data_IF_939949350477
#
_entry.id   IF_939949350477
#
_cell.length_a   1.000
_cell.length_b   1.000
_cell.length_c   1.000
_cell.angle_alpha   90.00
_cell.angle_beta   90.00
_cell.angle_gamma   90.00
#
_symmetry.space_group_name_H-M   'P 1'
#
loop_
_entity.id
_entity.type
_entity.pdbx_description
1 polymer ?
#
# COMPACT_ATOMS: atom_id res chain seq x y z
N UNK A 1 50.67 -39.28 45.96
CA UNK A 1 51.26 -40.59 45.00
C UNK A 1 51.31 -39.84 43.76
N UNK A 2 52.04 -39.00 43.44
CA UNK A 2 52.12 -38.10 42.05
C UNK A 2 51.63 -39.20 41.25
N UNK A 3 50.71 -38.57 40.26
CA UNK A 3 51.13 -38.72 38.99
C UNK A 3 50.65 -37.46 37.89
N UNK A 4 51.43 -37.02 37.09
CA UNK A 4 51.38 -35.84 36.42
C UNK A 4 51.40 -36.34 34.73
N UNK A 5 50.93 -35.23 34.01
CA UNK A 5 51.07 -35.71 32.54
C UNK A 5 50.24 -36.18 31.46
N UNK A 6 49.32 -35.40 31.15
CA UNK A 6 49.41 -35.27 29.36
C UNK A 6 48.03 -34.47 29.19
N UNK A 7 48.54 -33.51 28.77
CA UNK A 7 47.82 -32.10 27.78
C UNK A 7 47.78 -32.66 26.45
N UNK A 8 47.01 -33.23 26.07
CA UNK A 8 47.03 -32.91 24.44
C UNK A 8 46.60 -32.13 23.65
N UNK A 9 47.59 -30.99 23.21
CA UNK A 9 47.47 -30.05 22.58
C UNK A 9 46.74 -30.41 21.35
N UNK A 10 45.55 -30.30 21.20
CA UNK A 10 44.87 -30.59 19.58
C UNK A 10 45.10 -29.10 18.57
N UNK A 11 45.98 -29.64 17.89
CA UNK A 11 45.75 -28.18 16.86
C UNK A 11 44.93 -28.39 15.90
N UNK A 12 44.00 -28.19 15.80
CA UNK A 12 43.04 -27.56 14.69
C UNK A 12 43.49 -27.41 13.73
N UNK A 13 44.42 -27.91 12.41
CA UNK A 13 44.52 -27.44 11.65
C UNK A 13 43.23 -27.32 10.77
N UNK A 14 43.16 -25.25 10.45
CA UNK A 14 42.46 -25.11 9.52
C UNK A 14 42.76 -25.50 8.26
N UNK A 15 41.85 -26.50 7.25
CA UNK A 15 41.83 -26.53 5.87
C UNK A 15 41.95 -24.86 4.99
N UNK A 16 43.06 -25.02 4.20
CA UNK A 16 43.52 -24.37 3.33
C UNK A 16 41.66 -23.24 2.74
N UNK A 17 41.39 -22.67 2.98
CA UNK A 17 40.18 -22.03 2.21
C UNK A 17 40.24 -22.36 0.29
N UNK A 18 39.47 -23.26 0.14
CA UNK A 18 39.39 -23.31 -1.01
C UNK A 18 38.49 -22.12 -1.11
N UNK A 19 38.71 -22.02 -2.83
CA UNK A 19 38.12 -20.51 -3.56
C UNK A 19 36.90 -20.98 -4.06
N UNK A 20 36.33 -20.01 -3.49
CA UNK A 20 34.76 -20.35 -3.48
C UNK A 20 34.33 -19.97 -5.36
N UNK A 21 34.64 -21.23 -6.59
CA UNK A 21 33.91 -21.07 -7.29
C UNK A 21 33.45 -20.02 -7.68
N UNK A 22 32.99 -18.85 -8.14
CA UNK A 22 32.40 -17.91 -8.92
C UNK A 22 31.94 -18.43 -9.97
N UNK A 23 30.53 -18.83 -9.12
CA UNK A 23 29.56 -19.31 -10.50
C UNK A 23 29.29 -18.19 -10.98
N UNK A 24 29.61 -17.23 -11.84
CA UNK A 24 29.11 -16.87 -12.67
C UNK A 24 28.00 -17.53 -13.11
N UNK A 25 26.75 -17.30 -12.87
CA UNK A 25 25.21 -17.80 -13.15
C UNK A 25 25.64 -16.53 -14.72
N UNK A 26 25.41 -17.88 -15.76
CA UNK A 26 25.60 -17.56 -17.31
C UNK A 26 24.56 -16.24 -17.56
N UNK A 27 24.44 -15.50 -17.60
CA UNK A 27 23.54 -14.56 -18.01
C UNK A 27 22.70 -14.30 -19.06
N UNK A 28 21.35 -14.54 -18.96
CA UNK A 28 20.81 -14.85 -19.98
C UNK A 28 20.97 -13.67 -20.98
N UNK A 29 21.49 -13.67 -22.52
CA UNK A 29 21.53 -12.66 -23.27
C UNK A 29 20.39 -12.39 -23.68
N UNK A 30 20.67 -10.81 -24.08
CA UNK A 30 19.17 -9.97 -24.74
C UNK A 30 18.43 -10.81 -25.14
N UNK A 31 19.16 -11.74 -26.78
CA UNK A 31 18.39 -12.65 -27.40
C UNK A 31 18.12 -13.16 -27.08
N UNK A 32 18.14 -14.38 -26.06
CA UNK A 32 17.38 -15.50 -25.13
C UNK A 32 16.71 -14.98 -24.48
N UNK A 33 16.46 -13.90 -24.04
CA UNK A 33 15.32 -13.13 -23.23
C UNK A 33 13.77 -12.39 -24.25
N UNK A 34 14.79 -12.05 -25.30
CA UNK A 34 13.55 -11.13 -26.16
C UNK A 34 12.71 -12.58 -26.87
N UNK A 35 13.92 -13.53 -27.31
CA UNK A 35 13.23 -14.93 -28.38
C UNK A 35 12.44 -15.66 -26.91
N UNK A 36 12.67 -15.81 -26.14
CA UNK A 36 12.02 -16.11 -24.84
C UNK A 36 10.31 -15.36 -24.33
N UNK A 37 10.33 -14.03 -24.62
CA UNK A 37 9.59 -13.10 -24.35
C UNK A 37 8.51 -13.08 -25.55
N UNK A 38 9.03 -13.42 -26.10
CA UNK A 38 7.91 -13.11 -27.84
C UNK A 38 7.69 -14.45 -27.95
N UNK A 39 7.65 -15.79 -27.42
CA UNK A 39 7.12 -16.81 -27.20
C UNK A 39 5.82 -16.58 -26.29
N UNK A 40 6.25 -16.21 -25.08
CA UNK A 40 5.26 -16.10 -24.08
C UNK A 40 4.31 -15.16 -23.92
N UNK A 41 5.06 -13.78 -24.30
CA UNK A 41 3.68 -12.08 -24.05
C UNK A 41 2.89 -12.71 -25.37
N UNK A 42 1.70 -12.57 -25.36
CA UNK A 42 0.86 -12.30 -25.93
C UNK A 42 1.35 -10.84 -27.05
N UNK A 43 1.76 -10.44 -28.26
CA UNK A 43 1.30 -9.77 -29.43
C UNK A 43 0.22 -8.81 -29.40
N UNK A 44 0.13 -8.07 -28.59
CA UNK A 44 -0.82 -6.37 -28.32
C UNK A 44 -1.14 -6.07 -29.71
N UNK A 45 -2.40 -5.53 -30.20
CA UNK A 45 -2.45 -5.06 -31.49
C UNK A 45 -2.53 -3.34 -31.29
N UNK A 46 -2.13 -3.01 -32.28
CA UNK A 46 -1.96 -1.20 -32.37
C UNK A 46 -2.90 -0.38 -31.98
N UNK A 47 -3.00 -0.02 -30.77
CA UNK A 47 -4.15 0.43 -30.14
C UNK A 47 -4.59 -0.06 -28.69
N UNK A 48 -4.61 -1.33 -28.67
CA UNK A 48 -5.83 -2.29 -27.73
C UNK A 48 -5.57 -1.68 -26.19
N UNK A 49 -4.29 -1.25 -26.14
CA UNK A 49 -4.05 -0.94 -24.54
C UNK A 49 -4.85 0.43 -24.66
N UNK A 50 -4.99 1.41 -25.45
CA UNK A 50 -5.85 2.99 -25.38
C UNK A 50 -7.20 2.42 -25.41
N UNK A 51 -7.60 1.42 -25.65
CA UNK A 51 -9.73 0.68 -25.71
C UNK A 51 -9.37 0.23 -24.78
N UNK A 52 -8.27 -0.37 -23.72
CA UNK A 52 -8.25 -1.36 -22.92
C UNK A 52 -8.49 -0.36 -21.49
N UNK A 53 -7.91 0.95 -21.89
CA UNK A 53 -7.77 1.77 -20.92
C UNK A 53 -9.19 2.72 -20.99
N UNK A 54 -9.46 3.17 -22.02
CA UNK A 54 -11.11 3.79 -22.40
C UNK A 54 -12.37 3.11 -21.42
N UNK A 55 -12.22 1.62 -22.22
CA UNK A 55 -13.71 1.17 -21.67
C UNK A 55 -13.39 0.00 -21.04
N UNK A 56 -12.21 -0.32 -20.74
CA UNK A 56 -12.22 -1.83 -19.32
C UNK A 56 -12.27 -1.04 -18.05
N UNK A 57 -12.58 -1.66 -17.04
CA UNK A 57 -12.78 -1.87 -15.47
C UNK A 57 -11.54 -0.66 -15.07
N UNK A 58 -11.71 0.32 -14.40
CA UNK A 58 -10.97 0.98 -13.80
C UNK A 58 -9.83 -0.14 -12.49
N UNK A 59 -10.37 -0.85 -12.15
CA UNK A 59 -10.24 -1.74 -10.75
C UNK A 59 -10.33 -2.79 -11.23
N UNK A 60 -9.30 -3.74 -11.35
CA UNK A 60 -9.38 -5.25 -11.18
C UNK A 60 -9.26 -6.19 -9.74
N UNK A 61 -9.96 -7.43 -9.96
CA UNK A 61 -9.66 -8.05 -8.79
C UNK A 61 -8.28 -8.26 -8.34
N UNK A 62 -8.10 -8.47 -7.20
CA UNK A 62 -6.23 -8.36 -7.09
C UNK A 62 -6.45 -8.71 -5.61
N UNK A 63 -6.90 -9.33 -4.96
CA UNK A 63 -6.95 -9.91 -3.30
C UNK A 63 -6.50 -11.42 -3.55
N UNK A 64 -5.11 -11.08 -3.01
CA UNK A 64 -5.02 -12.70 -2.44
C UNK A 64 -5.07 -13.58 -1.34
N UNK A 65 -5.91 -14.70 -1.49
CA UNK A 65 -6.92 -15.85 -0.82
C UNK A 65 -5.80 -16.05 0.34
N UNK A 66 -4.52 -16.09 0.26
CA UNK A 66 -3.12 -16.87 1.23
C UNK A 66 -2.91 -15.58 1.85
N UNK A 67 -3.25 -14.34 1.49
CA UNK A 67 -2.38 -13.15 2.67
C UNK A 67 -2.79 -13.16 3.79
N UNK A 68 -1.87 -12.79 4.76
CA UNK A 68 -1.71 -13.14 6.19
C UNK A 68 -1.31 -11.55 6.58
N UNK A 69 -2.43 -10.88 7.64
CA UNK A 69 -1.92 -9.94 8.38
C UNK A 69 -0.59 -10.00 9.34
N UNK A 70 0.65 -8.94 8.98
CA UNK A 70 1.47 -9.25 9.70
C UNK A 70 1.87 -8.87 11.11
N UNK A 71 2.40 -9.41 11.94
CA UNK A 71 2.81 -8.72 12.87
C UNK A 71 2.50 -6.71 13.01
N UNK A 72 1.75 -6.28 13.33
CA UNK A 72 2.00 -5.17 12.89
C UNK A 72 0.82 -4.52 11.68
N UNK A 73 0.02 -4.97 11.05
CA UNK A 73 -0.49 -4.80 10.56
C UNK A 73 -2.34 -4.94 10.98
N UNK A 74 -2.73 -4.23 10.59
CA UNK A 74 -4.90 -4.41 10.75
C UNK A 74 -5.44 -4.71 9.24
N UNK A 75 -6.39 -5.30 9.50
CA UNK A 75 -7.07 -5.61 8.29
C UNK A 75 -8.32 -4.85 8.30
N UNK A 76 -8.71 -4.53 7.05
CA UNK A 76 -10.00 -3.50 6.98
C UNK A 76 -11.22 -4.86 6.97
N UNK A 77 -12.05 -5.06 7.61
CA UNK A 77 -13.31 -6.19 7.48
C UNK A 77 -13.91 -6.13 6.24
N UNK A 78 -14.40 -7.47 5.39
CA UNK A 78 -15.01 -7.65 4.28
C UNK A 78 -16.26 -6.35 3.86
N UNK A 79 -16.82 -6.12 5.41
CA UNK A 79 -17.58 -5.34 5.32
C UNK A 79 -18.21 -4.59 6.87
N UNK A 80 -18.91 -3.51 6.99
CA UNK A 80 -19.39 -2.60 8.25
C UNK A 80 -18.58 -1.53 8.51
N UNK A 81 -17.61 -1.35 7.43
CA UNK A 81 -16.83 0.43 7.45
C UNK A 81 -17.74 1.16 6.80
N UNK A 82 -17.53 2.48 6.81
CA UNK A 82 -17.86 3.37 6.48
C UNK A 82 -16.96 4.60 5.56
N UNK A 83 -16.86 4.73 4.12
CA UNK A 83 -16.21 5.99 3.97
C UNK A 83 -16.65 6.89 3.91
N UNK A 84 -16.25 8.16 4.71
CA UNK A 84 -16.96 9.28 5.32
C UNK A 84 -16.30 9.80 4.72
N UNK A 85 -17.03 11.13 3.27
CA UNK A 85 -16.80 12.56 3.92
C UNK A 85 -17.69 13.61 3.74
N UNK A 86 -17.31 14.96 3.56
CA UNK A 86 -18.02 16.12 3.95
C UNK A 86 -19.49 15.98 2.21
N UNK A 87 -20.51 16.65 3.47
CA UNK A 87 -21.72 16.33 2.25
C UNK A 87 -21.70 17.52 1.11
N UNK A 88 -20.50 18.80 1.60
CA UNK A 88 -20.35 19.68 0.38
C UNK A 88 -18.87 19.63 -0.19
N UNK A 89 -18.27 18.41 -0.39
CA UNK A 89 -16.74 17.93 -0.33
C UNK A 89 -16.90 18.24 -1.71
N UNK A 90 -15.60 19.31 -2.19
CA UNK A 90 -15.04 19.43 -3.54
C UNK A 90 -15.60 18.32 -4.90
N UNK A 91 -15.99 17.91 -5.73
CA UNK A 91 -16.20 17.27 -6.60
C UNK A 91 -14.87 16.51 -6.73
N UNK A 92 -13.46 16.70 -7.10
CA UNK A 92 -12.67 16.15 -6.93
C UNK A 92 -12.16 14.94 -6.11
N UNK A 93 -12.70 15.45 -4.42
CA UNK A 93 -12.95 14.49 -3.12
C UNK A 93 -13.87 13.77 -3.20
N UNK A 94 -14.98 13.91 -3.76
CA UNK A 94 -16.62 13.02 -4.07
C UNK A 94 -15.82 11.59 -4.62
N UNK A 95 -14.91 11.93 -6.35
CA UNK A 95 -14.83 11.11 -7.01
C UNK A 95 -13.51 10.58 -6.60
N UNK A 96 -12.51 10.94 -5.65
CA UNK A 96 -11.92 10.25 -5.16
C UNK A 96 -12.21 8.89 -4.39
N UNK A 97 -13.19 9.77 -3.22
CA UNK A 97 -13.46 8.86 -2.46
C UNK A 97 -14.54 7.44 -3.26
N UNK A 98 -15.62 7.68 -4.31
CA UNK A 98 -16.26 6.65 -5.06
C UNK A 98 -14.45 6.00 -5.73
N UNK A 99 -14.04 6.18 -5.92
CA UNK A 99 -12.93 5.32 -6.73
C UNK A 99 -12.40 4.62 -5.54
N UNK A 100 -12.02 4.79 -4.71
CA UNK A 100 -11.28 4.33 -3.06
C UNK A 100 -12.44 3.27 -2.67
N UNK A 101 -13.75 3.68 -2.78
CA UNK A 101 -14.65 2.44 -2.45
C UNK A 101 -15.32 1.51 -3.75
N UNK A 102 -14.90 2.12 -4.83
CA UNK A 102 -15.08 0.99 -5.82
C UNK A 102 -13.61 -0.12 -5.58
N UNK A 103 -12.27 0.39 -5.63
CA UNK A 103 -11.36 -0.05 -5.64
C UNK A 103 -11.50 -1.20 -4.70
N UNK A 104 -11.72 -0.87 -3.28
CA UNK A 104 -12.01 -1.53 -2.14
C UNK A 104 -13.02 -2.78 -2.11
N UNK A 105 -14.15 -2.18 -2.64
CA UNK A 105 -15.19 -3.42 -3.57
C UNK A 105 -14.76 -4.73 -4.78
N UNK A 106 -14.33 -4.12 -5.89
CA UNK A 106 -13.24 -4.96 -6.47
C UNK A 106 -12.42 -5.46 -6.60
N UNK A 107 -11.22 -4.75 -6.44
CA UNK A 107 -9.91 -5.25 -6.03
C UNK A 107 -9.62 -5.95 -4.84
N UNK A 108 -9.85 -5.58 -3.56
CA UNK A 108 -10.14 -6.16 -2.06
C UNK A 108 -11.26 -7.13 -1.56
N UNK A 109 -12.40 -6.89 -2.16
CA UNK A 109 -13.90 -7.32 -1.89
C UNK A 109 -14.23 -6.83 -0.62
N UNK A 110 -13.76 -5.50 0.16
CA UNK A 110 -14.50 -4.93 0.93
C UNK A 110 -15.47 -3.89 0.13
N UNK A 111 -16.25 -4.51 0.90
CA UNK A 111 -17.77 -3.46 1.11
C UNK A 111 -17.84 -2.31 1.99
N UNK A 112 -17.76 -1.04 1.63
CA UNK A 112 -18.00 -0.11 2.85
C UNK A 112 -18.73 1.25 2.27
N UNK A 113 -20.13 1.76 3.23
CA UNK A 113 -20.81 2.59 2.69
C UNK A 113 -20.24 4.03 2.61
N UNK A 114 -20.40 4.47 1.53
CA UNK A 114 -19.94 5.94 1.62
C UNK A 114 -20.87 6.82 1.79
N UNK A 115 -20.68 7.54 2.97
CA UNK A 115 -21.34 8.26 4.25
C UNK A 115 -21.04 10.44 3.45
N UNK A 116 -21.95 10.51 3.43
CA UNK A 116 -21.83 12.58 3.40
C UNK A 116 -22.20 12.85 4.57
N UNK A 117 -21.55 13.84 5.39
CA UNK A 117 -21.72 14.27 6.21
C UNK A 117 -21.52 15.59 6.43
N UNK A 118 -22.32 16.27 7.19
CA UNK A 118 -21.96 17.86 7.51
C UNK A 118 -20.81 18.70 7.62
N UNK A 119 -20.37 17.88 8.87
CA UNK A 119 -19.14 18.13 9.48
C UNK A 119 -18.33 16.95 9.77
N UNK A 120 -17.25 17.12 9.51
CA UNK A 120 -16.03 16.20 10.05
C UNK A 120 -15.13 16.12 11.57
N UNK A 121 -15.84 16.95 12.35
CA UNK A 121 -15.05 17.47 13.47
C UNK A 121 -15.30 16.58 14.51
N UNK A 122 -16.43 15.58 14.20
CA UNK A 122 -16.56 14.42 14.95
C UNK A 122 -16.08 12.94 14.81
N UNK A 123 -15.44 13.24 13.87
CA UNK A 123 -14.36 12.12 13.05
C UNK A 123 -13.26 11.12 14.41
N UNK A 124 -13.22 11.58 15.20
CA UNK A 124 -12.28 10.77 16.36
C UNK A 124 -13.25 10.01 17.06
N UNK A 125 -15.00 9.84 17.21
CA UNK A 125 -15.49 9.40 17.75
C UNK A 125 -15.97 7.89 16.98
N UNK A 126 -15.65 8.47 15.93
CA UNK A 126 -16.11 7.37 14.78
C UNK A 126 -15.16 6.43 14.02
N UNK A 127 -15.86 4.88 14.89
CA UNK A 127 -14.82 3.43 14.35
C UNK A 127 -15.44 2.99 13.32
N UNK A 128 -14.54 2.41 13.12
CA UNK A 128 -15.08 1.66 11.69
C UNK A 128 -14.68 2.32 10.48
N UNK A 129 -13.78 3.41 10.67
CA UNK A 129 -14.52 4.66 9.38
C UNK A 129 -13.18 4.86 8.84
N UNK A 130 -13.35 5.01 7.63
CA UNK A 130 -12.24 6.00 6.57
C UNK A 130 -12.67 7.44 6.48
N UNK A 131 -12.10 8.07 7.41
CA UNK A 131 -12.13 10.47 6.94
C UNK A 131 -11.52 10.15 5.74
N UNK A 132 -11.97 11.23 5.14
CA UNK A 132 -11.84 12.07 3.98
C UNK A 132 -11.86 13.22 4.23
N UNK A 133 -10.67 14.38 4.40
CA UNK A 133 -11.26 15.76 4.02
C UNK A 133 -9.98 16.55 3.94
N UNK A 134 -10.02 18.34 3.72
CA UNK A 134 -9.22 18.81 4.20
C UNK A 134 -8.70 19.54 5.09
N UNK A 135 -7.51 19.58 5.71
CA UNK A 135 -7.16 20.41 7.20
C UNK A 135 -8.34 21.49 7.80
N UNK A 136 -9.29 22.17 6.78
CA UNK A 136 -9.71 22.97 7.28
C UNK A 136 -11.17 21.97 7.81
N UNK A 137 -11.63 20.59 7.43
CA UNK A 137 -12.30 20.26 7.85
C UNK A 137 -11.82 19.19 9.20
N UNK A 138 -10.47 18.84 9.29
CA UNK A 138 -10.01 18.40 10.27
C UNK A 138 -9.44 18.61 11.39
N UNK A 139 -9.75 19.07 12.26
CA UNK A 139 -8.93 19.56 12.90
C UNK A 139 -7.82 18.63 13.70
N UNK A 140 -7.35 19.54 14.33
CA UNK A 140 -5.58 18.44 15.15
C UNK A 140 -5.33 17.76 13.83
N UNK A 141 -5.58 17.28 12.29
CA UNK A 141 -4.84 16.73 11.54
C UNK A 141 -4.45 17.59 10.38
N UNK A 142 -3.28 17.47 9.70
CA UNK A 142 -2.96 18.48 8.57
C UNK A 142 -1.97 19.34 9.44
N UNK A 143 -2.11 19.57 10.68
CA UNK A 143 -1.09 20.44 11.18
C UNK A 143 0.34 20.91 10.38
N UNK A 144 1.00 19.66 9.76
CA UNK A 144 2.43 20.16 9.38
C UNK A 144 2.11 20.15 7.82
N UNK A 145 0.86 20.14 6.95
CA UNK A 145 0.62 20.23 5.96
C UNK A 145 1.02 21.68 5.49
N UNK A 146 1.93 21.78 4.29
CA UNK A 146 2.77 23.41 4.25
C UNK A 146 2.50 23.48 2.86
N UNK A 147 1.96 22.62 1.63
CA UNK A 147 1.57 23.52 0.46
C UNK A 147 0.24 22.44 0.25
N UNK A 148 0.21 23.06 -1.41
CA UNK A 148 -0.86 21.98 -2.43
C UNK A 148 -0.76 20.84 -2.65
N UNK A 149 -1.18 19.97 -2.51
CA UNK A 149 -1.21 18.35 -2.84
C UNK A 149 -0.23 17.68 -1.24
N UNK A 150 0.03 18.46 -0.54
CA UNK A 150 0.57 17.94 0.43
C UNK A 150 -0.97 17.19 1.54
N UNK A 151 -0.62 15.76 2.16
CA UNK A 151 -1.19 15.37 2.61
C UNK A 151 -0.51 14.24 3.82
N UNK A 152 -1.75 14.04 4.64
CA UNK A 152 -1.41 13.02 6.01
C UNK A 152 -2.12 11.53 5.64
N UNK A 153 -1.52 10.65 6.71
CA UNK A 153 -2.58 9.68 6.99
C UNK A 153 -2.14 9.15 8.28
N UNK A 154 -3.25 9.23 8.71
CA UNK A 154 -2.92 8.12 10.02
C UNK A 154 -4.30 6.87 10.15
N UNK A 155 -3.76 5.91 10.48
CA UNK A 155 -4.40 4.65 10.77
C UNK A 155 -4.49 4.14 11.92
N UNK A 156 -5.71 3.77 12.68
CA UNK A 156 -5.69 3.14 13.77
C UNK A 156 -6.59 1.30 13.74
N UNK A 157 -6.15 0.42 14.32
CA UNK A 157 -7.03 -0.79 14.14
C UNK A 157 -8.88 -0.08 14.09
N UNK A 158 -9.48 0.67 14.26
CA UNK A 158 -10.45 1.21 13.99
C UNK A 158 -10.71 1.93 13.24
N UNK A 159 -9.76 2.94 12.14
CA UNK A 159 -9.89 4.15 12.02
C UNK A 159 -8.52 4.17 11.12
N UNK A 160 -9.03 4.89 9.91
CA UNK A 160 -8.30 5.37 8.86
C UNK A 160 -8.33 6.81 8.58
N UNK A 161 -7.72 7.93 8.80
CA UNK A 161 -8.23 9.66 8.60
C UNK A 161 -7.18 9.95 7.19
N UNK A 162 -7.44 10.03 6.16
CA UNK A 162 -6.43 11.14 5.48
C UNK A 162 -6.96 12.82 5.20
N UNK A 163 -6.07 13.41 5.57
CA UNK A 163 -6.08 14.92 5.59
C UNK A 163 -5.62 15.48 4.22
N UNK A 164 -6.07 15.97 3.28
CA UNK A 164 -5.09 16.68 2.60
C UNK A 164 -4.67 18.67 3.60
N UNK A 165 -4.29 18.51 2.11
CA UNK A 165 -3.81 20.75 2.45
C UNK A 165 -5.32 21.24 1.60
N UNK A 166 -5.21 20.35 0.52
CA UNK A 166 -6.51 20.91 -0.53
C UNK A 166 -6.74 19.75 -1.49
N UNK A 167 -8.15 19.84 -1.78
CA UNK A 167 -8.64 18.45 -2.85
C UNK A 167 -7.84 17.78 -3.57
N UNK A 168 -7.14 18.05 -4.01
CA UNK A 168 -5.71 17.23 -4.55
C UNK A 168 -4.79 16.62 -3.82
N UNK A 169 -4.75 17.19 -2.37
CA UNK A 169 -3.66 16.58 -1.44
C UNK A 169 -5.22 15.02 -0.85
N UNK A 170 -6.19 15.29 -0.77
CA UNK A 170 -7.44 14.05 -0.09
C UNK A 170 -6.93 13.23 -0.81
N UNK A 171 -7.05 13.65 -2.61
CA UNK A 171 -7.50 12.52 -3.97
C UNK A 171 -5.73 11.82 -3.40
N UNK A 172 -5.12 12.39 -3.67
CA UNK A 172 -3.00 11.67 -3.23
C UNK A 172 -3.53 10.98 -2.06
N UNK A 173 -3.81 11.09 -0.99
CA UNK A 173 -3.78 10.22 -0.19
C UNK A 173 -4.46 9.57 0.03
N UNK A 174 -5.95 9.15 -0.52
CA UNK A 174 -6.59 7.99 -1.06
C UNK A 174 -6.09 7.27 -1.44
N UNK A 175 -5.31 7.77 -3.07
CA UNK A 175 -4.53 7.26 -3.82
C UNK A 175 -3.43 6.56 -3.11
N UNK A 176 -2.77 6.86 -2.22
CA UNK A 176 -1.74 6.05 -1.69
C UNK A 176 -2.44 5.12 -0.46
N UNK A 177 -3.22 5.30 -0.25
CA UNK A 177 -4.12 3.96 0.58
C UNK A 177 -4.10 2.72 -0.05
N UNK A 178 -4.31 2.55 -1.58
CA UNK A 178 -5.00 1.90 -2.30
C UNK A 178 -3.83 1.73 -2.96
N UNK A 179 -2.70 2.06 -2.74
CA UNK A 179 -1.28 1.65 -3.37
C UNK A 179 -0.77 1.00 -2.30
N UNK A 180 -0.84 1.34 -1.03
CA UNK A 180 0.00 -0.07 -0.02
C UNK A 180 -1.39 -0.96 -0.05
N UNK A 181 -2.20 -1.41 0.01
CA UNK A 181 -3.50 -2.44 -0.30
C UNK A 181 -2.78 -3.32 -1.38
N UNK A 182 -2.66 -2.23 -2.22
CA UNK A 182 -2.09 -2.97 -3.48
C UNK A 182 -0.95 -3.94 -3.32
N UNK A 183 0.20 -3.15 -3.19
CA UNK A 183 1.16 -3.79 -2.49
C UNK A 183 1.55 -5.58 -2.00
N UNK A 184 0.56 -5.31 -0.71
CA UNK A 184 -0.26 -6.24 -0.21
C UNK A 184 -0.81 -7.66 -1.07
N UNK A 185 -1.19 -6.72 -1.79
CA UNK A 185 -2.76 -7.89 -2.41
C UNK A 185 -4.03 -8.51 -1.40
N UNK A 186 -3.86 -7.35 -0.82
CA UNK A 186 -4.75 -7.68 0.45
C UNK A 186 -5.43 -6.15 1.51
N UNK A 187 -6.49 -5.99 2.03
CA UNK A 187 -7.06 -4.88 2.51
C UNK A 187 -5.93 -4.67 4.10
N UNK A 188 -4.77 -4.71 3.91
CA UNK A 188 -3.94 -4.82 4.81
C UNK A 188 -3.22 -3.36 5.23
N UNK A 189 -3.30 -2.57 6.30
CA UNK A 189 -2.23 -1.38 6.71
C UNK A 189 -1.24 -1.52 7.50
N UNK A 190 -0.11 -0.45 8.10
CA UNK A 190 0.18 -0.61 9.66
C UNK A 190 -1.02 -0.07 10.67
N UNK A 191 -1.00 -1.04 11.34
CA UNK A 191 -2.14 -0.09 12.60
C UNK A 191 -1.65 1.14 13.25
N UNK A 192 -0.61 1.72 13.15
CA UNK A 192 -0.07 2.70 13.93
C UNK A 192 0.59 3.68 12.74
N UNK A 193 0.10 3.84 11.90
CA UNK A 193 0.69 4.56 10.14
C UNK A 193 0.46 6.26 10.68
N UNK A 194 1.47 6.41 10.76
CA UNK A 194 1.04 8.02 10.56
C UNK A 194 2.37 8.75 9.81
N UNK A 195 1.83 9.00 8.60
CA UNK A 195 2.79 9.29 7.41
C UNK A 195 2.28 10.92 6.89
N UNK A 196 3.07 11.82 6.64
CA UNK A 196 3.09 13.15 6.20
C UNK A 196 3.88 13.17 4.66
N UNK A 197 2.92 13.55 4.01
CA UNK A 197 4.01 13.84 2.29
C UNK A 197 3.78 15.06 1.98
N UNK A 198 4.74 15.64 1.48
CA UNK A 198 5.00 16.93 1.08
C UNK A 198 5.19 16.59 -0.68
N UNK A 199 4.14 17.40 -1.22
CA UNK A 199 4.28 17.46 -2.81
C UNK A 199 5.93 18.45 -2.95
N UNK A 200 6.53 17.56 -4.32
CA UNK A 200 7.52 18.18 -4.70
C UNK A 200 7.49 19.12 -5.61
N UNK A 201 6.33 19.65 -5.87
CA UNK A 201 6.35 20.43 -7.26
C UNK A 201 4.49 21.12 -6.77
#
# INVERSE_FOLDING_TARGET
MMRWLQLSLLVLTLPPFAPIASGIAEGITSSEFISHASEVLPIEDRYEYHQRLKTGPVHQPALDPDAQPKAGEMTIPFEGWRLIIRAEADPLVQHAAEDLQDFLQIAMNVKVELVSEHTLEGWKDWSKAIVAGTRDHLPVVGEELEGPKDYEIRVSPDRIVVCGFDPSGVRFGLFDLEERMSLREAPFLPKDLHTVRHSLF
#
